data_IF_867313791671
#
_entry.id   IF_867313791671
#
_cell.length_a   1.000
_cell.length_b   1.000
_cell.length_c   1.000
_cell.angle_alpha   90.00
_cell.angle_beta   90.00
_cell.angle_gamma   90.00
#
_symmetry.space_group_name_H-M   'P 1'
#
loop_
_entity.id
_entity.type
_entity.pdbx_description
1 polymer ?
#
# COMPACT_ATOMS: atom_id res chain seq x y z
N UNK A 1 -37.89 83.25 -12.20
CA UNK A 1 -37.00 83.02 -11.43
C UNK A 1 -36.33 81.02 -11.53
N UNK A 2 -35.41 80.86 -10.95
CA UNK A 2 -34.80 79.79 -10.92
C UNK A 2 -35.28 78.59 -11.48
N UNK A 3 -34.82 78.04 -12.51
CA UNK A 3 -32.81 77.75 -12.73
C UNK A 3 -32.42 76.38 -11.90
N UNK A 4 -32.57 75.25 -12.20
CA UNK A 4 -31.66 74.53 -11.93
C UNK A 4 -31.38 72.98 -12.93
N UNK A 5 -30.13 73.41 -13.52
CA UNK A 5 -29.06 72.27 -13.55
C UNK A 5 -28.55 71.06 -12.89
N UNK A 6 -28.72 69.86 -12.43
CA UNK A 6 -27.75 69.23 -12.48
C UNK A 6 -28.14 67.38 -12.95
N UNK A 7 -27.39 66.53 -13.19
CA UNK A 7 -26.04 66.36 -12.93
C UNK A 7 -26.43 64.78 -13.48
N UNK A 8 -25.78 64.00 -14.57
CA UNK A 8 -25.53 62.65 -14.93
C UNK A 8 -24.93 62.22 -13.86
N UNK A 9 -25.20 60.86 -13.12
CA UNK A 9 -24.12 60.59 -12.22
C UNK A 9 -24.65 58.65 -12.50
N UNK A 10 -23.37 58.27 -13.33
CA UNK A 10 -22.74 57.01 -13.54
C UNK A 10 -23.78 55.66 -13.45
N UNK A 11 -24.26 54.82 -14.14
CA UNK A 11 -24.89 53.28 -14.33
C UNK A 11 -23.36 52.81 -13.37
N UNK A 12 -23.91 52.41 -12.34
CA UNK A 12 -22.46 51.21 -11.59
C UNK A 12 -22.97 49.71 -12.51
N UNK A 13 -22.20 49.37 -13.00
CA UNK A 13 -22.05 47.98 -13.49
C UNK A 13 -21.55 47.28 -12.72
N UNK A 14 -22.29 46.26 -11.65
CA UNK A 14 -21.39 45.65 -10.61
C UNK A 14 -21.11 44.25 -11.60
N UNK A 15 -19.96 44.52 -12.09
CA UNK A 15 -18.80 43.50 -12.44
C UNK A 15 -18.79 42.56 -11.19
N UNK A 16 -19.43 41.74 -11.54
CA UNK A 16 -19.55 40.19 -10.13
C UNK A 16 -18.36 39.31 -11.15
N UNK A 17 -16.90 39.79 -10.54
CA UNK A 17 -15.78 38.87 -10.82
C UNK A 17 -16.16 37.72 -9.99
N UNK A 18 -16.85 36.69 -11.26
CA UNK A 18 -16.75 35.52 -11.10
C UNK A 18 -15.38 35.04 -10.95
N UNK A 19 -14.29 35.05 -10.09
CA UNK A 19 -13.10 34.36 -9.45
C UNK A 19 -13.56 33.05 -9.83
N UNK A 20 -13.37 32.65 -10.76
CA UNK A 20 -13.31 31.14 -11.50
C UNK A 20 -11.96 30.73 -10.52
N UNK A 21 -11.95 29.71 -9.53
CA UNK A 21 -10.97 29.33 -8.61
C UNK A 21 -10.54 28.20 -9.78
N UNK A 22 -9.81 27.98 -10.36
CA UNK A 22 -9.29 27.64 -11.32
C UNK A 22 -8.59 26.54 -9.81
N UNK A 23 -8.43 24.82 -10.46
CA UNK A 23 -7.60 24.25 -9.53
C UNK A 23 -6.15 24.73 -9.43
N UNK A 24 -5.59 25.56 -8.62
CA UNK A 24 -4.55 25.82 -8.88
C UNK A 24 -3.81 24.36 -9.17
N UNK A 25 -2.92 24.45 -10.17
CA UNK A 25 -2.16 23.31 -10.81
C UNK A 25 -0.99 23.11 -9.81
N UNK A 26 -0.69 21.88 -9.36
CA UNK A 26 -0.32 21.47 -8.94
C UNK A 26 0.88 21.33 -8.93
N UNK A 27 1.80 22.39 -7.95
CA UNK A 27 3.37 22.53 -7.98
C UNK A 27 4.33 21.26 -7.34
N UNK A 28 5.02 20.44 -8.82
CA UNK A 28 5.54 19.97 -8.23
C UNK A 28 6.63 19.91 -7.49
N UNK A 29 7.12 19.85 -6.06
CA UNK A 29 8.18 19.68 -5.65
C UNK A 29 9.25 18.49 -5.66
N UNK A 30 10.28 19.04 -5.76
CA UNK A 30 11.37 18.13 -6.06
C UNK A 30 11.93 17.79 -4.51
N UNK A 31 12.01 16.67 -3.97
CA UNK A 31 12.34 16.28 -2.95
C UNK A 31 13.24 14.68 -2.87
N UNK A 32 13.82 14.68 -1.33
CA UNK A 32 15.02 13.69 -1.16
C UNK A 32 16.28 13.81 -2.19
N UNK A 33 16.55 14.90 -2.77
CA UNK A 33 17.72 15.20 -3.25
C UNK A 33 17.65 14.82 -5.00
N UNK A 34 16.38 14.80 -5.20
CA UNK A 34 15.98 14.41 -6.48
C UNK A 34 15.53 12.85 -7.03
N UNK A 35 14.92 12.13 -6.03
CA UNK A 35 14.97 10.84 -6.18
C UNK A 35 13.09 11.20 -6.32
N UNK A 36 12.77 11.93 -5.92
CA UNK A 36 11.46 11.93 -6.06
C UNK A 36 10.50 13.33 -6.68
N UNK A 37 9.76 12.92 -7.35
CA UNK A 37 8.25 14.81 -8.10
C UNK A 37 7.45 14.44 -7.32
N UNK A 38 7.04 15.24 -6.17
CA UNK A 38 6.19 15.12 -5.73
C UNK A 38 4.93 16.32 -6.00
N UNK A 39 3.84 15.55 -6.60
CA UNK A 39 2.60 16.65 -7.06
C UNK A 39 1.37 16.93 -6.23
N UNK A 40 1.02 17.62 -5.29
CA UNK A 40 0.12 17.59 -3.95
C UNK A 40 -0.92 18.65 -5.09
N UNK A 41 -1.32 17.83 -5.76
CA UNK A 41 -3.07 17.99 -6.19
C UNK A 41 -4.25 18.32 -5.10
N UNK A 42 -4.33 17.86 -3.73
CA UNK A 42 -5.01 17.82 -2.94
C UNK A 42 -4.86 19.03 -2.07
N UNK A 43 -3.92 20.13 -2.12
CA UNK A 43 -3.15 20.86 -1.52
C UNK A 43 -2.94 20.78 -0.24
N UNK A 44 -2.76 20.06 0.60
CA UNK A 44 -1.81 19.45 1.54
C UNK A 44 -1.06 20.06 1.88
N UNK A 45 -0.95 20.65 3.62
CA UNK A 45 0.23 21.31 4.31
C UNK A 45 1.95 20.64 3.82
N UNK A 46 2.36 21.55 4.22
CA UNK A 46 3.95 21.28 4.09
C UNK A 46 4.57 19.80 4.96
N UNK A 47 3.99 19.78 6.67
CA UNK A 47 3.79 18.93 7.18
C UNK A 47 3.45 17.39 6.60
N UNK A 48 2.41 17.17 6.16
CA UNK A 48 1.93 16.46 4.78
C UNK A 48 2.52 15.67 3.71
N UNK A 49 3.38 16.89 2.96
CA UNK A 49 4.01 16.58 2.14
C UNK A 49 5.68 16.07 2.78
N UNK A 50 6.19 16.53 3.60
CA UNK A 50 7.33 16.12 4.57
C UNK A 50 7.43 14.97 5.00
N UNK A 51 6.08 14.48 5.58
CA UNK A 51 5.68 13.52 6.45
C UNK A 51 5.91 12.12 5.32
N UNK A 52 5.58 12.71 3.97
CA UNK A 52 5.07 11.51 2.98
C UNK A 52 6.68 10.90 2.43
N UNK A 53 7.40 12.27 2.00
CA UNK A 53 8.83 12.59 1.58
C UNK A 53 9.83 11.57 2.29
N UNK A 54 9.35 11.34 4.10
CA UNK A 54 9.97 10.78 5.11
C UNK A 54 9.97 9.56 5.24
N UNK A 55 8.35 9.57 5.05
CA UNK A 55 8.22 8.01 4.69
C UNK A 55 9.32 7.05 3.36
N UNK A 56 8.75 7.88 2.26
CA UNK A 56 9.41 7.13 1.02
C UNK A 56 11.09 7.11 1.38
N UNK A 57 11.86 8.13 1.75
CA UNK A 57 12.96 7.73 2.11
C UNK A 57 13.28 6.70 3.29
N UNK A 58 12.61 6.64 4.03
CA UNK A 58 12.62 5.44 4.96
C UNK A 58 12.76 4.27 4.31
N UNK A 59 11.39 4.01 3.47
CA UNK A 59 11.28 3.01 2.82
C UNK A 59 12.33 2.56 1.62
N UNK A 60 13.49 3.63 0.82
CA UNK A 60 14.43 3.38 0.28
C UNK A 60 15.38 2.86 1.13
N UNK A 61 15.81 3.46 2.21
CA UNK A 61 16.84 3.00 3.28
C UNK A 61 16.97 1.43 3.48
N UNK A 62 14.82 1.24 3.68
CA UNK A 62 15.10 0.03 4.36
C UNK A 62 15.31 -1.25 3.34
N UNK A 63 14.89 -0.93 2.01
CA UNK A 63 14.38 -1.80 0.83
C UNK A 63 16.46 -2.08 0.40
N UNK A 64 17.30 -1.03 0.87
CA UNK A 64 18.93 -0.87 0.12
C UNK A 64 19.36 -1.94 1.73
N UNK A 65 19.17 -1.75 2.83
CA UNK A 65 19.88 -2.62 3.77
C UNK A 65 19.09 -3.72 3.85
N UNK A 66 17.92 -4.08 3.10
CA UNK A 66 17.23 -5.63 3.42
C UNK A 66 18.19 -6.15 1.66
N UNK A 67 18.89 -5.35 0.94
CA UNK A 67 19.98 -6.18 0.05
C UNK A 67 18.63 -6.48 -1.25
N UNK A 68 17.56 -5.83 -1.39
CA UNK A 68 16.75 -5.53 -2.13
C UNK A 68 17.68 -5.21 -3.37
N UNK A 69 17.31 -6.02 -4.45
CA UNK A 69 17.86 -5.06 -5.71
C UNK A 69 16.85 -4.23 -6.27
N UNK A 70 17.48 -2.96 -6.17
CA UNK A 70 16.59 -1.20 -6.69
C UNK A 70 16.37 -1.19 -8.05
N UNK A 71 15.03 -1.06 -9.05
CA UNK A 71 14.64 -0.83 -10.14
C UNK A 71 14.97 1.29 -10.08
N UNK A 72 16.30 1.20 -10.12
CA UNK A 72 16.87 2.66 -10.07
C UNK A 72 16.96 3.35 -11.26
N UNK A 73 16.23 2.86 -12.65
CA UNK A 73 15.63 3.13 -14.01
C UNK A 73 14.25 3.78 -13.38
N UNK A 74 13.32 3.84 -12.35
CA UNK A 74 12.42 4.66 -12.10
C UNK A 74 12.28 5.80 -11.63
N UNK A 75 14.05 6.46 -11.52
CA UNK A 75 13.81 7.53 -10.53
C UNK A 75 13.78 8.93 -12.03
N UNK A 76 13.64 9.75 -11.79
CA UNK A 76 12.44 10.04 -10.18
C UNK A 76 10.94 9.36 -10.40
N UNK A 77 10.76 8.75 -9.17
CA UNK A 77 9.24 8.23 -8.83
C UNK A 77 8.32 9.39 -8.78
N UNK A 78 7.39 9.46 -9.61
CA UNK A 78 6.85 10.65 -9.75
C UNK A 78 5.25 10.60 -8.14
N UNK A 79 5.11 11.20 -7.70
CA UNK A 79 4.11 10.99 -6.52
C UNK A 79 3.06 11.63 -6.08
N UNK A 80 1.81 11.78 -7.04
CA UNK A 80 0.74 12.21 -6.81
C UNK A 80 0.05 11.95 -5.23
N UNK A 81 0.17 13.52 -4.81
CA UNK A 81 -1.46 12.97 -3.43
C UNK A 81 -2.57 14.09 -3.49
N UNK A 82 -3.62 12.80 -3.56
CA UNK A 82 -4.99 13.01 -4.06
C UNK A 82 -5.55 13.28 -2.67
N UNK A 83 -6.49 13.67 -2.27
CA UNK A 83 -8.00 13.58 -1.79
C UNK A 83 -8.72 12.55 -1.05
N UNK A 84 -9.69 12.30 -0.26
CA UNK A 84 -10.22 11.27 -0.31
C UNK A 84 -9.82 10.13 -0.10
N UNK A 85 -10.98 9.27 0.30
CA UNK A 85 -10.60 7.87 0.54
C UNK A 85 -10.72 6.28 -0.49
N UNK A 86 -10.06 7.29 -1.39
CA UNK A 86 -9.46 6.17 -2.95
C UNK A 86 -8.38 5.39 -2.40
N UNK A 87 -8.54 4.63 -3.22
CA UNK A 87 -7.08 3.17 -3.36
C UNK A 87 -6.12 3.98 -3.72
N UNK A 88 -4.62 3.96 -3.17
CA UNK A 88 -3.56 4.08 -3.12
C UNK A 88 -3.14 3.27 -4.52
N UNK A 89 -1.95 2.89 -5.31
CA UNK A 89 -1.69 2.47 -6.29
C UNK A 89 -0.39 2.91 -6.77
N UNK A 90 0.56 1.84 -7.01
CA UNK A 90 1.72 2.30 -8.22
C UNK A 90 1.37 1.81 -9.74
N UNK A 91 0.16 1.36 -10.14
CA UNK A 91 -0.01 0.86 -11.14
C UNK A 91 1.39 -0.34 -11.82
N UNK A 92 1.48 -1.30 -10.92
CA UNK A 92 2.41 -2.11 -10.72
C UNK A 92 4.07 -1.90 -10.99
N UNK A 93 4.52 -0.98 -10.36
CA UNK A 93 5.69 -0.01 -11.17
C UNK A 93 5.38 0.32 -12.45
N UNK A 94 4.59 0.68 -12.85
CA UNK A 94 4.51 1.19 -14.23
C UNK A 94 4.03 2.84 -14.65
N UNK A 95 3.63 3.33 -13.08
CA UNK A 95 2.88 4.72 -13.38
C UNK A 95 3.47 5.28 -11.93
N UNK A 96 2.55 6.81 -12.06
CA UNK A 96 3.19 7.71 -10.58
C UNK A 96 2.59 6.86 -9.48
N UNK A 97 3.49 6.84 -8.29
CA UNK A 97 2.88 6.58 -7.01
C UNK A 97 1.54 7.36 -6.66
N UNK A 98 0.05 7.29 -6.80
CA UNK A 98 -0.77 7.81 -5.87
C UNK A 98 -1.56 7.41 -4.71
N UNK A 99 -1.06 8.47 -3.79
CA UNK A 99 -1.87 8.26 -2.13
C UNK A 99 -3.34 8.94 -1.93
N UNK A 100 -3.67 8.16 -1.54
CA UNK A 100 -4.97 8.74 -0.86
C UNK A 100 -5.20 8.53 0.22
N UNK A 101 -5.46 9.29 1.33
CA UNK A 101 -5.63 9.27 2.78
C UNK A 101 -4.52 9.46 3.47
N UNK A 102 -3.63 10.45 3.05
CA UNK A 102 -2.52 10.83 3.50
C UNK A 102 -3.08 11.94 4.90
N UNK A 103 -3.52 12.65 4.69
CA UNK A 103 -4.32 13.85 6.41
C UNK A 103 -4.49 12.70 7.14
N UNK A 104 -5.04 11.62 7.41
CA UNK A 104 -5.25 10.86 8.64
C UNK A 104 -4.15 9.49 8.75
N UNK A 105 -3.08 9.90 8.25
CA UNK A 105 -1.55 8.84 8.45
C UNK A 105 -2.56 7.54 7.94
N UNK A 106 -3.18 7.16 7.06
CA UNK A 106 -3.73 5.72 6.70
C UNK A 106 -3.14 5.44 5.21
N UNK A 107 -2.01 6.18 4.57
CA UNK A 107 -2.03 5.74 3.44
C UNK A 107 -0.80 4.54 3.27
N UNK A 108 -0.65 3.44 2.46
CA UNK A 108 0.20 2.66 2.36
C UNK A 108 1.46 3.22 1.46
N UNK A 109 2.23 3.61 2.10
CA UNK A 109 3.20 5.19 1.58
C UNK A 109 4.57 3.67 0.76
N UNK A 110 4.99 3.14 2.06
CA UNK A 110 6.06 2.35 1.56
C UNK A 110 5.57 1.30 1.24
N UNK A 111 4.23 0.49 1.38
CA UNK A 111 3.85 -0.36 0.25
C UNK A 111 4.12 -0.24 -1.12
N UNK A 112 3.50 0.81 -1.76
CA UNK A 112 3.79 1.59 -3.36
C UNK A 112 5.08 1.35 -3.96
N UNK A 113 5.84 1.96 -2.80
CA UNK A 113 6.81 2.11 -2.83
C UNK A 113 7.72 0.92 -2.93
N UNK A 114 7.50 -0.07 -2.57
CA UNK A 114 8.02 -1.51 -2.61
C UNK A 114 7.78 -1.74 -3.95
N UNK A 115 6.34 -2.12 -4.20
CA UNK A 115 6.01 -2.27 -5.78
C UNK A 115 7.05 -1.55 -6.88
N UNK A 116 7.15 -0.52 -6.57
CA UNK A 116 7.91 0.25 -7.89
C UNK A 116 9.66 0.05 -7.70
N UNK A 117 10.23 -0.22 -6.76
CA UNK A 117 11.53 0.09 -6.60
C UNK A 117 11.85 -1.73 -6.27
N UNK A 118 11.07 -2.73 -5.77
CA UNK A 118 11.64 -4.53 -5.51
C UNK A 118 11.54 -4.85 -6.88
N UNK A 119 10.67 -4.42 -7.80
CA UNK A 119 10.29 -4.64 -9.21
C UNK A 119 8.56 -5.69 -8.68
N UNK A 120 7.71 -5.76 -9.91
CA UNK A 120 6.49 -6.26 -9.58
C UNK A 120 6.20 -6.73 -11.21
N UNK A 121 6.03 -7.88 -11.25
CA UNK A 121 5.13 -8.53 -12.38
C UNK A 121 3.82 -8.79 -12.72
N UNK A 122 3.33 -8.36 -12.95
CA UNK A 122 1.96 -8.27 -13.40
C UNK A 122 1.28 -9.64 -13.62
N UNK A 123 1.88 -10.46 -13.81
CA UNK A 123 1.64 -11.90 -14.59
C UNK A 123 1.78 -13.04 -13.31
N UNK A 124 2.66 -12.84 -12.36
CA UNK A 124 3.25 -14.03 -11.54
C UNK A 124 3.17 -13.18 -9.79
N UNK A 125 3.31 -14.11 -9.34
CA UNK A 125 4.51 -13.69 -7.87
C UNK A 125 3.47 -12.92 -6.87
N UNK A 126 1.89 -12.80 -7.07
CA UNK A 126 1.44 -11.88 -6.80
C UNK A 126 0.94 -11.93 -5.08
N UNK A 127 1.12 -13.32 -4.49
CA UNK A 127 1.09 -13.20 -2.91
C UNK A 127 2.29 -12.95 -2.45
N UNK A 128 3.66 -13.11 -3.09
CA UNK A 128 4.96 -12.70 -2.48
C UNK A 128 4.99 -11.14 -2.46
N UNK A 129 4.69 -10.27 -3.48
CA UNK A 129 4.89 -9.39 -4.06
C UNK A 129 3.75 -8.50 -3.28
N UNK A 130 2.56 -8.50 -2.73
CA UNK A 130 1.76 -7.92 -1.79
C UNK A 130 2.08 -8.17 -0.54
N UNK A 131 2.52 -9.29 -0.16
CA UNK A 131 2.41 -10.02 1.07
C UNK A 131 4.20 -9.41 1.01
N UNK A 132 4.99 -8.56 0.33
CA UNK A 132 6.15 -8.54 0.82
C UNK A 132 5.66 -6.93 0.99
N UNK A 133 5.21 -6.18 0.33
CA UNK A 133 4.71 -4.45 0.25
C UNK A 133 4.11 -4.41 1.12
N UNK A 134 3.40 -5.35 1.75
CA UNK A 134 2.71 -5.27 3.45
C UNK A 134 3.57 -5.02 4.23
N UNK A 135 4.36 -6.31 4.46
CA UNK A 135 5.35 -6.47 5.40
C UNK A 135 6.85 -5.09 5.44
N UNK A 136 7.07 -4.43 3.98
CA UNK A 136 7.95 -3.38 3.98
C UNK A 136 6.75 -2.32 5.03
N UNK A 137 5.65 -1.89 4.62
CA UNK A 137 4.97 -0.74 5.38
C UNK A 137 4.39 -1.40 6.75
N UNK A 138 4.00 -2.30 7.49
CA UNK A 138 4.26 -2.78 8.77
C UNK A 138 5.53 -2.80 9.31
N UNK A 139 6.35 -2.77 8.85
CA UNK A 139 7.85 -2.69 9.73
C UNK A 139 8.39 -1.47 9.70
N UNK A 140 8.46 -1.16 8.63
CA UNK A 140 9.01 0.51 8.03
C UNK A 140 8.25 1.73 8.55
N UNK A 141 7.54 1.42 7.84
CA UNK A 141 6.27 2.79 7.90
C UNK A 141 5.42 3.22 8.78
N UNK A 142 5.19 4.53 8.91
CA UNK A 142 5.02 5.47 10.02
C UNK A 142 3.17 4.93 10.16
N UNK A 143 2.82 4.76 9.09
CA UNK A 143 0.99 5.05 8.96
C UNK A 143 0.40 3.65 8.99
N UNK A 144 -0.33 3.61 9.88
CA UNK A 144 -1.23 2.26 9.90
C UNK A 144 -1.97 2.66 8.66
N UNK A 145 -1.66 1.57 7.93
CA UNK A 145 -2.45 1.71 6.33
C UNK A 145 -3.47 0.20 6.49
N UNK A 146 -4.05 -0.06 4.91
CA UNK A 146 -4.38 -1.18 4.85
C UNK A 146 -3.76 -1.91 4.10
N UNK A 147 -3.41 -3.53 4.38
CA UNK A 147 -4.39 -4.32 4.42
C UNK A 147 -4.68 -4.79 5.64
N UNK A 148 -3.36 -5.17 6.38
CA UNK A 148 -2.49 -5.60 8.09
C UNK A 148 -2.97 -4.42 9.10
N UNK A 149 -2.81 -3.21 8.74
CA UNK A 149 -2.60 -2.54 9.84
C UNK A 149 -1.26 -2.84 10.91
N UNK A 150 0.02 -3.05 10.69
CA UNK A 150 0.53 -3.78 11.44
C UNK A 150 0.55 -5.20 12.19
N UNK A 151 -0.88 -5.91 11.70
CA UNK A 151 -1.67 -6.59 12.53
C UNK A 151 -1.50 -8.53 11.70
N UNK A 152 -0.30 -8.53 10.93
CA UNK A 152 -0.64 -9.39 9.99
C UNK A 152 -0.64 -10.92 10.70
N UNK A 153 -0.11 -11.11 11.55
CA UNK A 153 0.27 -12.40 12.81
C UNK A 153 -1.03 -12.59 13.55
N UNK A 154 -2.18 -11.54 14.19
CA UNK A 154 -2.69 -11.62 14.65
C UNK A 154 -4.15 -11.82 13.98
N UNK A 155 -4.05 -10.92 12.83
CA UNK A 155 -5.34 -11.39 11.58
C UNK A 155 -5.24 -12.45 11.17
N UNK A 156 -3.81 -13.67 11.10
CA UNK A 156 -4.51 -14.60 10.78
C UNK A 156 -4.35 -15.96 11.83
N UNK A 157 -3.75 -15.29 13.08
CA UNK A 157 -4.54 -16.32 14.08
C UNK A 157 -5.52 -16.16 14.06
N UNK A 158 -7.02 -14.85 13.96
CA UNK A 158 -8.66 -14.59 13.88
C UNK A 158 -8.76 -15.66 12.48
N UNK A 159 -8.10 -15.95 11.68
CA UNK A 159 -8.49 -16.27 10.40
C UNK A 159 -8.62 -17.73 10.85
N UNK A 160 -7.66 -18.33 11.67
CA UNK A 160 -7.69 -19.61 11.90
C UNK A 160 -8.53 -19.96 13.10
N UNK A 161 -8.22 -18.91 14.20
CA UNK A 161 -9.62 -19.67 14.92
C UNK A 161 -11.01 -19.28 14.61
N UNK A 162 -11.47 -18.76 13.24
CA UNK A 162 -13.23 -18.52 12.78
C UNK A 162 -12.42 -19.55 11.67
N UNK A 163 -12.17 -20.48 11.50
CA UNK A 163 -12.25 -21.34 10.17
C UNK A 163 -12.48 -20.68 8.74
N UNK A 164 -11.74 -19.53 8.17
CA UNK A 164 -12.25 -18.85 7.73
C UNK A 164 -10.54 -18.81 6.76
N UNK A 165 -10.08 -19.86 7.30
CA UNK A 165 -8.95 -20.03 6.01
C UNK A 165 -8.77 -19.56 4.33
N UNK A 166 -8.40 -19.35 3.78
CA UNK A 166 -8.52 -19.63 1.99
C UNK A 166 -7.31 -20.41 1.69
N UNK A 167 -7.92 -21.70 1.28
CA UNK A 167 -6.40 -22.77 1.11
C UNK A 167 -4.74 -22.11 0.29
N UNK A 168 -3.85 -21.82 1.19
CA UNK A 168 -2.80 -21.04 1.06
C UNK A 168 -2.31 -21.50 -0.42
N UNK A 169 -1.52 -22.78 -0.34
CA UNK A 169 -1.52 -23.48 -2.06
C UNK A 169 -2.30 -22.38 -3.00
N UNK A 170 -3.54 -22.87 -2.73
CA UNK A 170 -4.36 -22.09 -4.03
C UNK A 170 -4.27 -20.83 -4.12
N UNK A 171 -4.02 -19.76 -2.98
CA UNK A 171 -3.79 -18.17 -2.43
C UNK A 171 -2.31 -18.08 -3.84
N UNK A 172 -1.45 -19.09 -3.50
CA UNK A 172 0.14 -18.70 -3.99
C UNK A 172 -0.24 -18.78 -5.62
N UNK A 173 -1.34 -19.73 -6.25
CA UNK A 173 -0.95 -19.62 -7.55
C UNK A 173 -1.48 -18.54 -8.35
N UNK A 174 -0.83 -18.49 -9.76
CA UNK A 174 -1.23 -17.01 -10.28
C UNK A 174 -2.18 -16.97 -11.31
N UNK A 175 -2.76 -18.46 -11.85
CA UNK A 175 -3.78 -18.93 -12.03
C UNK A 175 -5.26 -18.13 -11.50
N UNK A 176 -4.92 -18.51 -10.15
CA UNK A 176 -6.39 -18.04 -9.05
C UNK A 176 -6.29 -16.83 -8.57
N UNK A 177 -5.21 -15.89 -9.10
CA UNK A 177 -4.75 -14.60 -8.94
C UNK A 177 -6.04 -13.26 -8.55
N UNK A 178 -6.71 -13.66 -9.61
CA UNK A 178 -8.25 -12.89 -10.05
C UNK A 178 -9.61 -13.58 -9.27
N UNK A 179 -9.23 -14.60 -8.62
CA UNK A 179 -10.40 -15.26 -7.46
C UNK A 179 -10.01 -14.43 -6.20
N UNK A 180 -8.62 -13.92 -5.80
CA UNK A 180 -8.02 -13.56 -4.61
C UNK A 180 -7.93 -12.49 -4.51
N UNK A 181 -7.37 -11.58 -5.46
CA UNK A 181 -6.79 -10.47 -5.31
C UNK A 181 -7.41 -9.43 -6.18
N UNK A 182 -8.45 -10.47 -6.89
CA UNK A 182 -9.51 -9.25 -7.81
C UNK A 182 -10.45 -8.44 -7.15
N UNK A 183 -11.05 -7.58 -8.06
CA UNK A 183 -12.34 -7.04 -7.35
C UNK A 183 -13.46 -7.53 -6.74
N UNK A 184 -13.62 -8.43 -7.16
CA UNK A 184 -14.81 -9.98 -6.62
C UNK A 184 -15.30 -9.81 -5.39
N UNK A 185 -14.31 -10.32 -4.54
CA UNK A 185 -15.02 -10.68 -3.17
C UNK A 185 -13.97 -10.13 -2.39
N UNK A 186 -14.68 -9.06 -1.42
CA UNK A 186 -14.06 -7.89 -1.03
C UNK A 186 -13.45 -8.46 0.67
N UNK A 187 -13.81 -10.16 1.07
CA UNK A 187 -13.86 -10.77 2.29
C UNK A 187 -12.64 -11.87 1.69
N UNK A 188 -12.78 -12.21 0.78
CA UNK A 188 -11.34 -13.37 0.26
C UNK A 188 -10.38 -12.31 -0.17
N UNK A 189 -10.69 -11.08 -0.36
CA UNK A 189 -9.43 -10.21 -0.83
C UNK A 189 -8.56 -9.85 0.50
N UNK A 190 -9.71 -9.27 1.67
CA UNK A 190 -8.87 -8.91 2.70
C UNK A 190 -7.94 -10.37 3.14
N UNK A 191 -9.30 -12.03 3.35
CA UNK A 191 -8.18 -13.03 3.65
C UNK A 191 -7.16 -13.34 2.86
N UNK A 192 -6.60 -13.09 1.71
CA UNK A 192 -5.85 -13.30 0.95
C UNK A 192 -4.49 -12.32 1.18
N UNK A 193 -4.77 -10.96 1.78
CA UNK A 193 -3.55 -9.91 2.24
C UNK A 193 -3.40 -10.44 3.04
N UNK A 194 -3.98 -10.57 4.62
CA UNK A 194 -3.83 -10.95 5.30
C UNK A 194 -2.90 -12.17 5.24
N UNK A 195 -3.43 -13.12 4.76
CA UNK A 195 -2.54 -14.82 4.76
C UNK A 195 -1.30 -14.02 3.93
N UNK A 196 -0.95 -13.82 3.18
CA UNK A 196 0.08 -13.51 2.39
C UNK A 196 1.69 -12.63 3.43
N UNK A 197 0.21 -11.76 3.61
CA UNK A 197 1.31 -10.64 4.17
C UNK A 197 1.94 -11.73 6.15
N UNK A 198 0.72 -12.32 6.24
CA UNK A 198 1.60 -13.25 7.19
C UNK A 198 2.69 -14.17 7.12
N UNK A 199 2.58 -14.65 5.92
CA UNK A 199 3.50 -15.87 5.35
C UNK A 199 4.77 -15.65 5.17
N UNK A 200 4.52 -13.65 4.34
CA UNK A 200 5.87 -13.48 4.06
C UNK A 200 6.23 -13.08 5.00
N UNK A 201 5.93 -12.76 6.21
CA UNK A 201 6.23 -11.28 7.50
C UNK A 201 7.02 -12.92 8.11
N UNK A 202 6.46 -14.20 8.41
CA UNK A 202 7.16 -15.65 8.70
C UNK A 202 8.39 -15.66 7.56
N UNK A 203 8.43 -16.01 6.72
CA UNK A 203 9.52 -16.64 5.92
C UNK A 203 10.90 -15.60 6.16
N UNK A 204 10.40 -14.01 5.84
CA UNK A 204 11.85 -13.63 6.22
C UNK A 204 12.10 -13.55 7.38
N UNK A 205 11.44 -13.14 8.52
CA UNK A 205 12.07 -12.87 10.00
C UNK A 205 12.23 -14.57 10.54
N UNK A 206 11.92 -15.58 9.95
CA UNK A 206 12.30 -17.36 10.67
C UNK A 206 13.85 -17.05 9.61
N UNK A 207 13.68 -17.37 8.28
CA UNK A 207 14.52 -17.93 7.24
C UNK A 207 15.33 -16.73 7.12
N UNK A 208 15.03 -15.71 6.87
CA UNK A 208 15.98 -14.42 6.29
C UNK A 208 15.42 -13.68 4.95
N UNK A 209 15.65 -12.74 4.60
CA UNK A 209 15.65 -11.74 3.47
C UNK A 209 15.88 -12.39 2.15
N UNK A 210 17.58 -12.94 2.28
CA UNK A 210 17.67 -13.49 1.06
C UNK A 210 17.11 -14.81 0.54
N UNK A 211 16.64 -15.64 0.97
CA UNK A 211 15.77 -17.09 1.18
C UNK A 211 14.51 -16.69 0.55
N UNK A 212 13.61 -15.56 1.46
CA UNK A 212 12.64 -14.88 0.38
C UNK A 212 12.66 -13.95 -1.15
N UNK A 213 14.04 -13.08 -1.28
CA UNK A 213 14.28 -12.99 -2.64
C UNK A 213 14.08 -13.99 -3.61
N UNK A 214 14.70 -15.62 -2.98
CA UNK A 214 15.18 -16.21 -4.17
C UNK A 214 13.35 -16.90 -4.52
N UNK A 215 12.38 -16.62 -4.12
CA UNK A 215 11.35 -17.15 -4.56
C UNK A 215 10.29 -15.91 -4.94
N UNK A 216 10.95 -14.99 -4.72
CA UNK A 216 10.03 -13.23 -4.96
C UNK A 216 9.65 -13.01 -6.13
N UNK A 217 8.42 -12.45 -6.68
CA UNK A 217 7.46 -12.39 -8.12
C UNK A 217 8.10 -13.22 -8.94
N UNK A 218 8.05 -14.53 -8.44
CA UNK A 218 8.35 -15.83 -9.22
C UNK A 218 6.95 -16.39 -9.74
N UNK A 219 6.29 -16.80 -10.46
CA UNK A 219 5.10 -17.94 -10.63
C UNK A 219 5.49 -19.11 -9.90
N UNK A 220 4.26 -19.63 -9.00
CA UNK A 220 4.38 -20.64 -8.07
C UNK A 220 4.66 -21.56 -8.59
N UNK A 221 3.99 -21.86 -9.99
CA UNK A 221 4.76 -23.09 -10.30
C UNK A 221 5.82 -23.64 -10.69
N UNK A 222 6.77 -22.61 -10.81
CA UNK A 222 8.20 -22.51 -10.93
C UNK A 222 9.27 -22.31 -10.04
N UNK A 223 8.62 -22.02 -8.53
CA UNK A 223 9.21 -22.08 -7.15
C UNK A 223 9.24 -23.37 -6.41
N UNK A 224 10.73 -23.47 -6.78
CA UNK A 224 11.18 -25.14 -5.89
C UNK A 224 11.72 -24.26 -4.37
N UNK A 225 10.59 -24.65 -3.30
CA UNK A 225 10.83 -24.13 -2.08
C UNK A 225 11.88 -25.43 -1.25
N UNK A 226 12.18 -26.64 -1.90
CA UNK A 226 12.67 -27.62 -1.29
C UNK A 226 14.10 -26.92 -1.14
N UNK A 227 14.82 -26.60 -2.22
CA UNK A 227 16.30 -25.91 -2.27
C UNK A 227 16.73 -24.79 -1.32
N UNK A 228 15.26 -24.08 -1.03
CA UNK A 228 15.47 -22.51 -0.87
C UNK A 228 15.35 -22.89 0.51
N UNK A 229 14.27 -23.69 1.18
CA UNK A 229 14.02 -23.52 2.43
C UNK A 229 14.01 -24.91 3.37
N UNK A 230 15.00 -25.81 2.52
CA UNK A 230 14.98 -27.38 3.14
C UNK A 230 13.24 -28.15 3.11
N UNK A 231 12.48 -27.77 2.85
CA UNK A 231 11.18 -28.13 2.72
C UNK A 231 10.13 -27.86 1.62
N UNK A 232 9.08 -28.57 1.37
CA UNK A 232 8.51 -28.40 0.21
C UNK A 232 7.17 -27.43 1.01
N UNK A 233 6.38 -26.53 -0.19
CA UNK A 233 5.53 -25.41 0.18
C UNK A 233 4.47 -26.09 1.20
N UNK A 234 3.85 -27.31 1.07
CA UNK A 234 2.92 -27.41 2.19
C UNK A 234 3.23 -27.45 3.23
N UNK A 235 4.76 -28.00 3.56
CA UNK A 235 5.45 -28.48 5.02
C UNK A 235 5.62 -26.81 5.40
N UNK A 236 5.86 -25.95 4.68
CA UNK A 236 5.90 -24.73 5.08
C UNK A 236 4.64 -23.83 5.33
N UNK A 237 3.94 -24.11 4.72
CA UNK A 237 2.52 -23.85 5.06
C UNK A 237 2.30 -24.08 6.35
N UNK A 238 2.39 -25.60 6.80
CA UNK A 238 2.18 -26.39 7.88
C UNK A 238 3.11 -25.63 9.13
N UNK A 239 3.89 -25.59 9.25
CA UNK A 239 4.99 -24.25 10.17
C UNK A 239 4.76 -23.63 10.35
N UNK A 240 4.51 -22.29 9.08
CA UNK A 240 3.95 -21.30 9.78
C UNK A 240 2.62 -21.25 10.07
N UNK A 241 1.82 -22.39 10.09
CA UNK A 241 0.18 -22.26 11.00
C UNK A 241 1.14 -22.83 12.68
N UNK A 242 1.85 -23.91 12.44
CA UNK A 242 2.37 -24.07 14.09
C UNK A 242 3.27 -22.82 14.60
N UNK A 243 3.68 -22.20 14.07
CA UNK A 243 4.62 -20.94 14.59
C UNK A 243 3.50 -19.59 14.87
N UNK A 244 2.27 -19.59 13.80
CA UNK A 244 1.06 -18.66 14.68
C UNK A 244 0.39 -19.32 15.95
N UNK A 245 0.35 -20.30 16.18
CA UNK A 245 -0.44 -21.18 17.52
C UNK A 245 0.44 -21.11 18.59
N UNK A 246 1.89 -21.28 18.27
CA UNK A 246 2.77 -21.41 19.74
C UNK A 246 2.83 -19.87 20.08
N UNK A 247 2.65 -18.51 19.33
CA UNK A 247 2.89 -17.30 19.89
C UNK A 247 1.29 -16.44 20.39
N UNK A 248 1.91 -16.09 21.43
CA UNK A 248 0.98 -14.79 22.09
C UNK A 248 0.78 -14.06 21.78
N UNK A 249 -0.36 -13.33 21.52
CA UNK A 249 -1.12 -11.98 20.76
C UNK A 249 -2.15 -11.03 21.44
N UNK A 250 -2.17 -10.23 21.81
CA UNK A 250 -3.52 -9.34 21.76
C UNK A 250 -4.05 -9.55 20.64
N UNK A 251 -4.91 -9.96 20.69
CA UNK A 251 -6.16 -9.63 19.34
C UNK A 251 -7.14 -8.42 19.04
N UNK A 252 -7.51 -8.37 20.25
CA UNK A 252 -8.42 -7.20 20.65
C UNK A 252 -8.60 -6.37 19.69
N UNK A 253 -7.30 -5.37 19.03
CA UNK A 253 -7.74 -4.66 17.88
C UNK A 253 -7.32 -5.83 16.92
N UNK A 254 -7.13 -6.92 16.66
CA UNK A 254 -7.33 -7.57 14.92
C UNK A 254 -8.94 -8.06 14.78
N UNK A 255 -9.27 -8.29 16.11
CA UNK A 255 -10.83 -8.68 16.12
C UNK A 255 -11.57 -7.63 15.81
N UNK A 256 -11.88 -6.25 16.15
CA UNK A 256 -12.05 -5.35 15.72
C UNK A 256 -11.95 -5.48 14.47
N UNK A 257 -10.73 -5.25 13.41
CA UNK A 257 -10.82 -5.24 12.08
C UNK A 257 -11.04 -6.55 11.71
N UNK A 258 -11.12 -7.67 11.77
CA UNK A 258 -11.72 -8.66 11.05
C UNK A 258 -13.27 -8.49 11.06
N UNK A 259 -13.82 -8.22 12.28
CA UNK A 259 -14.97 -8.43 12.30
C UNK A 259 -15.76 -7.10 11.43
N UNK A 260 -15.47 -5.70 11.59
CA UNK A 260 -15.49 -4.37 10.57
C UNK A 260 -15.67 -4.92 9.14
N UNK A 261 -14.53 -5.94 8.61
CA UNK A 261 -14.44 -6.25 7.15
C UNK A 261 -15.68 -7.35 6.83
N UNK A 262 -15.47 -8.32 8.13
CA UNK A 262 -16.68 -9.50 7.62
C UNK A 262 -18.02 -8.86 7.48
N UNK A 263 -18.48 -8.09 8.44
CA UNK A 263 -19.66 -7.31 8.24
C UNK A 263 -19.98 -6.01 7.10
N UNK A 264 -18.95 -5.61 6.87
CA UNK A 264 -19.22 -4.68 5.36
C UNK A 264 -18.82 -5.58 4.36
N UNK A 265 -18.85 -7.36 4.13
CA UNK A 265 -19.02 -7.91 3.36
C UNK A 265 -19.83 -8.39 3.44
N UNK A 266 -21.07 -9.02 4.08
CA UNK A 266 -22.17 -9.51 4.16
C UNK A 266 -23.08 -8.50 3.49
#
# INVERSE_FOLDING_TARGET
MTGSIRKYVAIFISALALLNTWPSAALAQTAAGGLFSIENHAGFSDNHVAHVTSELETGIRALKALGVPLRTEKFPITVHLKRGRGISRSYHGRGPIVLHRVAGRRSPIIHELTHMLAGYTWSHGHWTTEGFASYMQDKYGKDIAYPTRRLPHELMRLILEENSALPMLEVMRDRRRKNFFGKGNLWHRFLAYAQSSSFCKYLIDTHGITKFLAIYDKPFEEQDFQPVYGQPAPALVTAWHTHIHAQRFDLDRARQIYRNIRNFTR
#
